data_IF_732002136693
#
_entry.id   IF_732002136693
#
_cell.length_a   1.000
_cell.length_b   1.000
_cell.length_c   1.000
_cell.angle_alpha   90.00
_cell.angle_beta   90.00
_cell.angle_gamma   90.00
#
_symmetry.space_group_name_H-M   'P 1'
#
loop_
_entity.id
_entity.type
_entity.pdbx_description
1 polymer ?
#
# COMPACT_ATOMS: atom_id res chain seq x y z
N UNK A 1 26.34 -3.23 -13.15
CA UNK A 1 24.90 -3.13 -12.86
C UNK A 1 23.96 -3.17 -11.51
N UNK A 2 23.73 -1.26 -11.62
CA UNK A 2 23.02 -0.61 -10.66
C UNK A 2 22.05 -1.11 -9.81
N UNK A 3 22.02 -1.99 -9.00
CA UNK A 3 20.52 -2.50 -8.44
C UNK A 3 19.53 -1.36 -7.95
N UNK A 4 18.89 -1.01 -8.59
CA UNK A 4 17.98 -0.01 -8.00
C UNK A 4 17.37 -0.51 -7.02
N UNK A 5 17.41 0.29 -6.30
CA UNK A 5 17.23 0.01 -4.45
C UNK A 5 15.47 0.62 -4.76
N UNK A 6 14.37 -0.70 -4.95
CA UNK A 6 12.84 -0.25 -5.15
C UNK A 6 12.96 0.68 -3.76
N UNK A 7 12.06 1.94 -3.64
CA UNK A 7 11.85 2.76 -2.51
C UNK A 7 10.36 1.76 -2.17
N UNK A 8 10.72 1.05 -0.80
CA UNK A 8 9.69 -0.14 -0.42
C UNK A 8 8.47 1.07 0.40
N UNK A 9 7.44 1.32 0.16
CA UNK A 9 6.45 1.22 0.09
C UNK A 9 5.98 1.15 1.88
N UNK A 10 5.76 2.33 2.69
CA UNK A 10 5.06 2.05 3.94
C UNK A 10 3.67 1.16 3.54
N UNK A 11 3.10 0.43 4.64
CA UNK A 11 2.01 0.16 5.03
C UNK A 11 0.72 0.90 4.57
N UNK A 12 1.59 2.26 5.51
CA UNK A 12 0.38 3.40 5.89
C UNK A 12 0.62 4.24 4.17
N UNK A 13 1.15 3.98 3.26
CA UNK A 13 1.31 4.67 2.07
C UNK A 13 0.75 3.74 1.03
N UNK A 14 0.58 2.58 1.14
CA UNK A 14 0.01 1.10 0.51
C UNK A 14 -1.50 1.98 0.45
N UNK A 15 -1.96 1.98 2.00
CA UNK A 15 -3.53 1.66 2.07
C UNK A 15 -3.85 3.30 1.81
N UNK A 16 -3.31 4.41 1.97
CA UNK A 16 -3.82 5.59 1.07
C UNK A 16 -3.63 5.48 -0.03
N UNK A 17 -2.69 5.33 -1.28
CA UNK A 17 -2.86 5.16 -2.75
C UNK A 17 -4.11 4.48 -2.87
N UNK A 18 -4.49 2.70 -2.40
CA UNK A 18 -5.14 2.06 -2.78
C UNK A 18 -6.92 2.65 -2.17
N UNK A 19 -7.05 3.89 -1.05
CA UNK A 19 -8.12 4.68 -1.39
C UNK A 19 -8.17 5.64 -2.31
N UNK A 20 -7.52 6.05 -2.69
CA UNK A 20 -7.10 6.68 -3.47
C UNK A 20 -7.63 6.68 -5.07
N UNK A 21 -6.73 5.31 -5.13
CA UNK A 21 -7.41 4.31 -6.49
C UNK A 21 -8.94 3.62 -6.36
N UNK A 22 -9.31 3.55 -5.20
CA UNK A 22 -11.18 3.56 -5.26
C UNK A 22 -11.76 4.60 -5.30
N UNK A 23 -11.19 5.79 -4.97
CA UNK A 23 -11.79 6.90 -4.80
C UNK A 23 -11.84 7.61 -5.99
N UNK A 24 -10.94 7.44 -6.89
CA UNK A 24 -10.64 7.86 -8.29
C UNK A 24 -11.56 7.25 -9.20
N UNK A 25 -11.56 5.52 -9.11
CA UNK A 25 -12.29 4.51 -10.03
C UNK A 25 -13.72 4.80 -9.43
N UNK A 26 -14.37 5.08 -8.76
CA UNK A 26 -15.62 5.95 -7.98
C UNK A 26 -15.54 6.72 -8.37
N UNK A 27 -15.33 8.08 -9.18
CA UNK A 27 -15.29 9.10 -9.69
C UNK A 27 -15.45 8.59 -11.22
N UNK A 28 -15.45 7.74 -11.72
CA UNK A 28 -15.40 7.20 -13.25
C UNK A 28 -14.15 7.58 -14.03
N UNK A 29 -12.89 7.30 -13.38
CA UNK A 29 -11.99 7.40 -14.05
C UNK A 29 -11.49 5.57 -14.64
N UNK A 30 -10.56 5.91 -15.38
CA UNK A 30 -10.53 4.57 -16.06
C UNK A 30 -9.28 3.91 -15.15
N UNK A 31 -8.79 2.66 -15.16
CA UNK A 31 -7.66 1.96 -14.44
C UNK A 31 -6.41 2.40 -15.02
N UNK A 32 -6.29 2.50 -16.13
CA UNK A 32 -4.52 2.82 -16.63
C UNK A 32 -4.57 4.37 -16.15
N UNK A 33 -5.47 5.05 -15.94
CA UNK A 33 -5.17 6.59 -15.88
C UNK A 33 -5.06 6.42 -13.94
N UNK A 34 -6.14 5.82 -13.31
CA UNK A 34 -5.06 5.65 -11.61
C UNK A 34 -3.82 5.29 -11.87
N UNK A 35 -3.45 3.83 -12.42
CA UNK A 35 -2.33 3.74 -12.47
C UNK A 35 -1.10 4.55 -12.56
N UNK A 36 -1.29 5.57 -14.00
CA UNK A 36 -0.52 6.35 -14.05
C UNK A 36 -0.34 7.89 -13.15
N UNK A 37 -1.65 7.85 -12.54
CA UNK A 37 -2.07 8.65 -10.80
C UNK A 37 -1.05 8.60 -10.30
N UNK A 38 -0.96 7.07 -9.71
CA UNK A 38 -0.40 6.32 -8.16
C UNK A 38 1.40 6.10 -8.49
N UNK A 39 1.83 6.30 -9.76
CA UNK A 39 3.31 5.98 -10.43
C UNK A 39 3.31 4.93 -9.83
N UNK A 40 1.88 3.16 -9.91
CA UNK A 40 2.49 2.34 -9.65
C UNK A 40 1.57 0.99 -11.17
N UNK A 41 2.63 0.08 -11.17
CA UNK A 41 1.97 -1.12 -11.91
C UNK A 41 0.91 -1.98 -11.16
N UNK A 42 -0.30 -1.95 -12.44
CA UNK A 42 -1.06 -2.95 -12.46
C UNK A 42 -0.90 -4.01 -11.53
N UNK A 43 -0.19 -4.90 -11.86
CA UNK A 43 0.48 -5.68 -10.80
C UNK A 43 0.68 -5.56 -9.53
N UNK A 44 1.36 -4.52 -9.13
CA UNK A 44 1.57 -4.26 -7.84
C UNK A 44 0.29 -3.13 -7.06
N UNK A 45 -0.92 -2.38 -7.84
CA UNK A 45 -2.04 -2.64 -7.10
C UNK A 45 -2.89 -3.83 -7.07
N UNK A 46 -2.59 -4.83 -7.52
CA UNK A 46 -3.43 -5.80 -7.23
C UNK A 46 -2.64 -6.73 -6.19
N UNK A 47 -1.33 -6.49 -5.98
CA UNK A 47 -0.97 -6.84 -5.09
C UNK A 47 -1.66 -6.74 -3.48
N UNK A 48 -1.08 -5.06 -3.95
CA UNK A 48 -1.66 -4.30 -2.45
C UNK A 48 -3.26 -4.67 -2.33
N UNK A 49 -4.05 -4.85 -3.07
CA UNK A 49 -5.54 -4.95 -2.79
C UNK A 49 -5.93 -6.59 -2.04
N UNK A 50 -4.91 -7.53 -2.79
CA UNK A 50 -4.76 -8.80 -2.28
C UNK A 50 -4.61 -8.98 -0.90
N UNK A 51 -2.99 -7.80 -0.69
CA UNK A 51 -2.00 -7.80 0.98
C UNK A 51 -3.15 -6.86 1.71
N UNK A 52 -4.00 -5.84 1.50
CA UNK A 52 -4.30 -4.64 1.90
C UNK A 52 -5.98 -4.40 1.72
N UNK A 53 -6.35 -4.50 1.17
CA UNK A 53 -8.01 -4.39 0.17
C UNK A 53 -8.96 -4.41 1.21
N UNK A 54 -8.64 -5.16 2.12
CA UNK A 54 -9.57 -5.40 3.76
C UNK A 54 -9.50 -3.99 4.52
N UNK A 55 -8.48 -3.90 4.19
CA UNK A 55 -7.86 -2.55 5.89
C UNK A 55 -8.20 -1.44 5.80
N UNK A 56 -9.18 -1.45 6.71
CA UNK A 56 -9.46 0.00 6.76
C UNK A 56 -8.14 0.83 7.94
N UNK A 57 -8.06 2.07 6.90
CA UNK A 57 -6.55 2.60 7.58
C UNK A 57 -5.91 2.55 9.46
N UNK A 58 -7.26 2.82 9.70
CA UNK A 58 -6.64 2.37 11.43
C UNK A 58 -6.56 0.64 11.58
N UNK A 59 -6.81 0.04 11.16
CA UNK A 59 -6.21 -1.35 11.06
C UNK A 59 -4.94 -1.21 10.39
N UNK A 60 -4.32 -0.76 9.59
CA UNK A 60 -3.47 -0.47 9.21
C UNK A 60 -2.09 0.18 9.71
N UNK A 61 -2.39 1.50 10.78
CA UNK A 61 -1.86 1.95 11.94
C UNK A 61 -1.17 0.86 12.62
N UNK A 62 -2.24 -0.06 13.36
CA UNK A 62 -2.66 -0.65 14.10
C UNK A 62 -1.46 -1.82 13.76
N UNK A 63 -1.49 -2.94 12.88
CA UNK A 63 -0.89 -3.62 12.54
C UNK A 63 0.52 -3.21 12.39
N UNK A 64 0.98 -2.10 12.08
CA UNK A 64 2.46 -1.84 12.09
C UNK A 64 2.96 -1.35 13.63
N UNK A 65 2.12 -0.83 14.29
CA UNK A 65 3.21 -0.71 15.52
C UNK A 65 2.84 -2.00 16.44
N UNK A 66 1.67 -3.00 16.56
CA UNK A 66 1.54 -4.24 16.83
C UNK A 66 3.45 -4.83 15.87
N UNK A 67 3.78 -4.70 14.86
CA UNK A 67 5.11 -5.59 14.22
C UNK A 67 6.19 -4.77 14.55
N UNK A 68 6.01 -3.62 15.04
CA UNK A 68 7.29 -2.71 16.03
C UNK A 68 7.24 -3.13 16.65
N UNK A 69 6.17 -3.62 17.57
CA UNK A 69 6.34 -3.67 18.98
C UNK A 69 6.94 -5.92 19.28
N UNK A 70 6.12 -6.14 18.41
CA UNK A 70 6.82 -7.34 18.69
C UNK A 70 8.18 -7.61 17.59
N UNK A 71 8.89 -6.82 16.54
CA UNK A 71 10.06 -7.25 16.56
C UNK A 71 11.08 -6.49 17.72
N UNK A 72 10.98 -5.66 18.50
CA UNK A 72 11.07 -5.09 19.53
C UNK A 72 11.14 -5.75 20.99
N UNK A 73 10.08 -7.06 21.20
CA UNK A 73 10.37 -7.94 22.10
C UNK A 73 11.14 -9.05 21.56
N UNK A 74 11.18 -9.65 20.22
CA UNK A 74 12.04 -10.43 19.54
C UNK A 74 13.36 -10.42 19.69
N UNK A 75 13.88 -8.85 19.71
CA UNK A 75 15.14 -8.40 20.34
C UNK A 75 15.52 -8.64 21.82
N UNK A 76 14.65 -8.56 22.84
CA UNK A 76 15.00 -9.36 23.95
C UNK A 76 14.95 -10.44 23.82
#
# INVERSE_FOLDING_TARGET
>A
MTTRRRKKHRPEEVVAKLRDADAMLNAGKDLAAVLQALEVSESTLDHWRAQYGGMKCEEAKRLKHLEDENRRLKQL
#
